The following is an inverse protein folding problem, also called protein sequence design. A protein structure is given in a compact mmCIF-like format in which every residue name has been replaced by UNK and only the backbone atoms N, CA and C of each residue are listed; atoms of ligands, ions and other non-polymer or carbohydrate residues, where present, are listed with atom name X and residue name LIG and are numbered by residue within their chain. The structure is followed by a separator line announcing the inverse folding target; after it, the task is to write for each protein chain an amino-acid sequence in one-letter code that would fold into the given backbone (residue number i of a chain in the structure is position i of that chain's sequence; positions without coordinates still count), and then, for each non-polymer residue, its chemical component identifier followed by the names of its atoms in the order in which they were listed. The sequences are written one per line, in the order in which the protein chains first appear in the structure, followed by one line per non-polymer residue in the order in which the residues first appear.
data_IF_422243826743
#
_entry.id   IF_422243826743
#
_cell.length_a   1.000
_cell.length_b   1.000
_cell.length_c   1.000
_cell.angle_alpha   90.00
_cell.angle_beta   90.00
_cell.angle_gamma   90.00
#
_symmetry.space_group_name_H-M   'P 1'
#
loop_
_entity.id
_entity.type
_entity.pdbx_description
1 polymer ?
#
# COMPACT_ATOMS: atom_id res chain seq x y z
N UNK A 1 -15.10 -2.77 -5.02
CA UNK A 1 -14.95 -4.36 -4.74
C UNK A 1 -14.59 -4.35 -3.69
N UNK A 2 -15.51 -5.39 -3.07
CA UNK A 2 -15.40 -5.62 -1.28
C UNK A 2 -14.11 -7.13 -1.49
N UNK A 3 -12.91 -6.33 -0.56
CA UNK A 3 -12.20 -7.90 -0.30
C UNK A 3 -12.57 -8.94 -0.14
N UNK A 4 -12.06 -10.42 -0.56
CA UNK A 4 -12.44 -11.23 0.24
C UNK A 4 -11.90 -11.23 1.44
N UNK A 5 -12.70 -12.07 2.52
CA UNK A 5 -12.50 -11.96 4.11
C UNK A 5 -11.52 -12.09 4.74
N UNK A 6 -10.17 -12.63 4.04
CA UNK A 6 -8.82 -12.57 4.56
C UNK A 6 -7.98 -11.50 4.18
N UNK A 7 -8.14 -10.76 3.42
CA UNK A 7 -7.65 -9.49 2.53
C UNK A 7 -8.14 -8.00 3.48
N UNK A 8 -7.75 -7.58 4.39
CA UNK A 8 -8.49 -6.37 5.43
C UNK A 8 -7.67 -5.14 4.64
N UNK A 9 -8.60 -3.78 4.66
CA UNK A 9 -8.10 -2.54 4.63
C UNK A 9 -7.60 -2.39 5.55
N UNK A 10 -7.37 -1.04 5.45
CA UNK A 10 -6.49 -0.63 6.83
C UNK A 10 -5.71 0.61 6.32
N UNK A 11 -6.08 1.65 6.77
CA UNK A 11 -5.00 2.94 6.83
C UNK A 11 -4.36 3.74 8.27
N UNK A 12 -3.64 4.82 7.62
CA UNK A 12 -2.93 5.18 8.94
C UNK A 12 -3.22 6.88 9.01
N UNK A 13 -3.20 6.99 10.25
CA UNK A 13 -3.64 8.36 10.43
C UNK A 13 -2.84 9.23 9.44
N UNK A 14 -1.23 9.34 9.63
CA UNK A 14 -0.63 10.23 8.61
C UNK A 14 0.18 9.60 7.72
N UNK A 15 -0.56 9.17 6.50
CA UNK A 15 -0.21 8.77 5.34
C UNK A 15 1.70 9.38 4.80
N UNK A 16 2.19 8.91 4.40
CA UNK A 16 4.11 9.64 4.13
C UNK A 16 2.88 10.28 2.11
N UNK A 17 3.07 11.50 2.33
CA UNK A 17 2.75 11.94 0.96
C UNK A 17 4.10 11.29 -0.22
N UNK A 18 3.20 11.23 -1.06
CA UNK A 18 3.43 10.52 -2.46
C UNK A 18 2.40 11.26 -3.75
N UNK A 19 3.12 12.40 -4.25
CA UNK A 19 2.98 13.18 -5.20
C UNK A 19 1.25 13.47 -5.78
N UNK A 20 0.27 13.63 -4.56
CA UNK A 20 -0.89 13.15 -4.57
C UNK A 20 -1.68 12.20 -5.25
N UNK A 21 -0.68 11.06 -5.42
CA UNK A 21 -1.39 9.64 -5.69
C UNK A 21 -2.05 9.40 -4.57
N UNK A 22 -3.66 8.79 -4.59
CA UNK A 22 -3.89 7.99 -3.93
C UNK A 22 -3.75 6.64 -3.43
N UNK A 23 -3.64 6.01 -2.61
CA UNK A 23 -3.31 5.05 -1.96
C UNK A 23 -4.55 3.99 -1.31
N UNK A 24 -4.47 2.90 -1.43
CA UNK A 24 -5.17 1.92 -1.01
C UNK A 24 -4.46 0.92 -0.33
N UNK A 25 -5.10 0.45 0.89
CA UNK A 25 -3.83 -0.45 1.47
C UNK A 25 -4.71 -1.66 1.92
N UNK A 26 -4.20 -2.90 1.76
CA UNK A 26 -4.57 -4.20 2.57
C UNK A 26 -4.01 -4.71 3.53
N UNK A 27 -4.11 -5.61 4.41
CA UNK A 27 -3.07 -6.60 4.65
C UNK A 27 -3.94 -8.01 4.46
N UNK A 28 -3.31 -9.17 3.87
CA UNK A 28 -4.15 -10.07 3.92
C UNK A 28 -2.91 -11.51 4.92
N UNK A 29 -3.84 -12.22 5.42
CA UNK A 29 -3.46 -13.15 6.73
C UNK A 29 -3.54 -14.43 5.96
N UNK A 30 -2.43 -15.38 6.89
CA UNK A 30 -3.39 -16.87 6.37
C UNK A 30 -4.13 -17.13 7.16
N UNK A 31 -5.25 -18.10 6.89
CA UNK A 31 -6.25 -18.34 8.01
C UNK A 31 -5.94 -18.85 9.04
N UNK A 32 -7.13 -18.20 9.94
CA UNK A 32 -6.81 -18.29 11.24
C UNK A 32 -5.33 -17.96 12.08
N UNK A 33 -5.06 -17.16 11.60
CA UNK A 33 -3.95 -16.14 11.97
C UNK A 33 -4.20 -14.97 12.40
N UNK A 34 -3.69 -14.69 12.64
CA UNK A 34 -3.80 -13.38 13.21
C UNK A 34 -2.29 -12.40 13.82
N UNK A 35 -2.07 -10.93 13.87
CA UNK A 35 -1.30 -10.32 14.30
C UNK A 35 -1.12 -9.55 15.75
N UNK A 36 -0.25 -10.22 16.36
CA UNK A 36 0.42 -9.81 17.77
C UNK A 36 0.33 -8.44 18.26
N UNK A 37 -0.47 -7.42 19.10
CA UNK A 37 0.08 -5.98 19.69
C UNK A 37 1.31 -6.19 20.67
N UNK A 38 2.55 -5.68 20.63
CA UNK A 38 3.73 -5.53 21.04
C UNK A 38 3.52 -4.79 21.93
N UNK A 39 3.60 -3.71 21.45
CA UNK A 39 3.05 -2.33 21.81
C UNK A 39 2.95 -1.18 20.96
N UNK A 40 2.66 0.27 21.31
CA UNK A 40 2.37 1.49 20.28
C UNK A 40 3.18 1.82 19.87
N UNK A 41 4.65 1.55 19.98
CA UNK A 41 5.81 2.32 19.21
C UNK A 41 6.36 1.11 18.17
N UNK A 42 5.86 -0.41 18.62
CA UNK A 42 6.14 -1.67 17.47
C UNK A 42 5.85 -1.76 16.44
N UNK A 43 6.17 -2.52 15.56
CA UNK A 43 5.41 -2.74 14.51
C UNK A 43 4.34 -3.37 14.80
N UNK A 44 2.89 -4.15 14.55
CA UNK A 44 2.18 -5.19 15.10
C UNK A 44 3.32 -6.65 14.60
N UNK A 45 2.97 -7.34 15.46
CA UNK A 45 3.90 -8.96 15.22
C UNK A 45 3.15 -10.08 14.12
N UNK A 46 3.48 -9.42 12.65
CA UNK A 46 2.51 -10.69 12.08
C UNK A 46 3.21 -11.96 11.59
N UNK A 47 2.86 -12.72 11.65
CA UNK A 47 2.66 -14.34 10.76
C UNK A 47 3.19 -14.24 9.94
N UNK A 48 4.09 -15.46 9.38
CA UNK A 48 5.00 -15.49 8.11
C UNK A 48 3.50 -16.28 7.50
N UNK A 49 4.16 -15.52 5.90
CA UNK A 49 2.68 -15.78 5.19
C UNK A 49 2.22 -14.09 5.02
N UNK A 50 2.27 -13.35 5.77
CA UNK A 50 1.40 -11.63 5.65
C UNK A 50 1.72 -10.76 4.82
N UNK A 51 1.31 -10.61 4.13
CA UNK A 51 1.03 -9.94 3.01
C UNK A 51 0.59 -8.41 2.94
N UNK A 52 1.29 -7.17 3.07
CA UNK A 52 0.62 -5.99 3.29
C UNK A 52 0.74 -5.14 1.82
N UNK A 53 0.21 -4.84 1.26
CA UNK A 53 -0.52 -4.54 -0.04
C UNK A 53 -0.67 -2.99 -0.05
N UNK A 54 -0.20 -2.24 -0.93
CA UNK A 54 -0.52 -0.83 -1.35
C UNK A 54 -0.62 -0.84 -2.76
N UNK A 55 -1.63 -0.22 -3.19
CA UNK A 55 -1.96 -0.03 -4.59
C UNK A 55 -2.20 1.64 -4.81
N UNK A 56 -1.13 2.11 -5.76
CA UNK A 56 -0.90 3.59 -5.65
C UNK A 56 -1.69 3.73 -7.35
N UNK A 57 -2.56 4.77 -7.24
CA UNK A 57 -3.38 5.49 -8.28
C UNK A 57 -3.90 6.85 -8.67
N UNK A 58 -4.37 7.47 -9.68
CA UNK A 58 -4.64 8.92 -9.94
C UNK A 58 -6.04 8.54 -9.87
N UNK A 59 -6.75 8.99 -10.18
CA UNK A 59 -8.15 9.95 -10.76
C UNK A 59 -8.17 10.77 -11.68
N UNK A 60 -8.54 10.74 -12.91
CA UNK A 60 -8.61 12.22 -13.75
C UNK A 60 -7.95 12.00 -14.33
N UNK A 61 -7.23 10.86 -14.82
CA UNK A 61 -6.37 10.99 -15.94
C UNK A 61 -6.19 10.72 -16.83
N UNK A 62 -5.73 12.11 -17.31
CA UNK A 62 -6.05 12.64 -19.13
C UNK A 62 -5.30 11.51 -20.10
N UNK A 63 -5.43 11.47 -21.33
CA UNK A 63 -6.70 12.04 -22.26
C UNK A 63 -8.39 11.65 -21.77
N UNK A 64 -8.30 10.53 -21.16
CA UNK A 64 -9.59 9.40 -21.43
C UNK A 64 -10.66 10.09 -19.56
N UNK A 65 -10.01 10.47 -18.98
CA UNK A 65 -10.12 11.42 -17.62
C UNK A 65 -10.59 10.21 -16.68
N UNK A 66 -10.14 9.18 -16.96
CA UNK A 66 -10.37 7.91 -16.46
C UNK A 66 -9.20 7.34 -15.00
N UNK A 67 -9.33 6.87 -13.64
CA UNK A 67 -8.87 6.10 -12.57
C UNK A 67 -7.11 5.15 -13.34
N UNK A 68 -6.21 5.83 -12.92
CA UNK A 68 -5.30 4.86 -13.51
C UNK A 68 -4.29 4.50 -12.10
N UNK A 69 -4.56 3.06 -12.60
CA UNK A 69 -3.42 2.34 -11.51
C UNK A 69 -2.02 2.17 -11.98
N UNK A 70 -1.06 2.64 -11.23
CA UNK A 70 -0.12 2.82 -11.29
C UNK A 70 0.82 1.48 -11.30
N UNK A 71 0.91 0.84 -9.86
CA UNK A 71 1.47 0.48 -8.97
C UNK A 71 0.97 -0.47 -7.55
N UNK A 72 1.25 -1.56 -7.75
CA UNK A 72 0.82 -2.57 -6.63
C UNK A 72 2.48 -2.90 -6.18
N UNK A 73 2.47 -2.51 -4.79
CA UNK A 73 3.54 -3.11 -3.84
C UNK A 73 3.33 -3.61 -2.76
N UNK A 74 4.19 -4.88 -2.73
CA UNK A 74 3.94 -6.11 -1.85
C UNK A 74 5.25 -5.77 -0.41
N UNK A 75 5.19 -5.73 0.18
CA UNK A 75 5.70 -6.43 1.87
C UNK A 75 5.19 -8.38 1.93
N UNK A 76 6.19 -8.75 1.84
CA UNK A 76 5.21 -10.40 2.46
C UNK A 76 6.54 -10.88 3.11
N UNK A 77 5.73 -11.57 4.37
CA UNK A 77 6.61 -12.25 5.30
C UNK A 77 6.98 -13.50 4.83
N UNK A 78 7.85 -13.72 4.67
CA UNK A 78 8.63 -15.77 4.96
C UNK A 78 8.96 -15.37 6.25
N UNK A 79 9.42 -17.02 6.21
CA UNK A 79 10.26 -17.41 7.14
C UNK A 79 11.71 -16.76 7.44
N UNK A 80 12.77 -16.41 6.87
CA UNK A 80 13.42 -16.02 6.61
C UNK A 80 13.64 -14.01 6.78
N UNK A 81 12.27 -13.62 6.98
CA UNK A 81 12.35 -12.29 6.82
C UNK A 81 11.17 -11.38 6.03
N UNK A 82 11.01 -10.17 6.02
CA UNK A 82 10.33 -8.97 4.70
C UNK A 82 10.91 -9.37 3.29
N UNK A 83 10.21 -9.07 2.40
CA UNK A 83 10.33 -9.37 1.26
C UNK A 83 9.47 -8.24 0.09
N UNK A 84 10.20 -7.69 -0.76
CA UNK A 84 9.48 -6.75 -1.30
C UNK A 84 9.71 -7.12 -2.95
N UNK A 85 8.44 -6.97 -3.51
CA UNK A 85 7.63 -6.76 -4.79
C UNK A 85 6.89 -5.56 -5.25
N UNK A 86 7.09 -5.58 -6.53
CA UNK A 86 6.52 -4.28 -7.16
C UNK A 86 5.68 -4.81 -8.30
N UNK A 87 4.16 -4.57 -8.55
CA UNK A 87 3.52 -4.85 -9.92
C UNK A 87 3.45 -3.71 -10.48
N UNK A 88 3.99 -3.70 -12.15
CA UNK A 88 3.57 -1.83 -12.37
C UNK A 88 2.78 -2.72 -13.38
N UNK A 89 1.24 -1.76 -13.40
CA UNK A 89 -0.13 -1.92 -14.38
C UNK A 89 0.53 -1.21 -15.68
N UNK A 90 -0.56 -2.37 -16.54
CA UNK A 90 -0.24 -1.57 -17.89
C UNK A 90 -1.11 -0.41 -18.40
N UNK A 91 -0.78 0.06 -19.34
CA UNK A 91 -2.61 0.89 -19.84
C UNK A 91 -3.51 0.95 -19.90
N UNK A 92 -3.66 -0.36 -20.34
CA UNK A 92 -4.92 -0.92 -21.00
C UNK A 92 -5.74 -1.19 -19.22
N UNK A 93 -4.86 -0.92 -18.07
CA UNK A 93 -5.82 -1.66 -16.84
C UNK A 93 -6.05 -2.93 -16.78
N UNK A 94 -5.25 -4.10 -17.03
CA UNK A 94 -5.64 -5.49 -17.23
C UNK A 94 -4.78 -6.63 -16.73
N UNK A 95 -3.48 -5.93 -16.40
CA UNK A 95 -2.47 -6.73 -15.88
C UNK A 95 -1.55 -6.30 -15.16
N UNK A 96 -0.86 -6.76 -14.07
CA UNK A 96 0.32 -5.85 -13.37
C UNK A 96 1.83 -7.26 -13.77
N UNK A 97 3.08 -6.25 -13.93
CA UNK A 97 3.94 -7.45 -14.03
C UNK A 97 4.99 -7.42 -13.09
N UNK A 98 5.27 -8.11 -12.57
CA UNK A 98 6.44 -7.24 -11.46
C UNK A 98 7.79 -6.83 -11.84
N UNK A 99 8.00 -5.90 -11.52
CA UNK A 99 9.05 -4.58 -11.82
C UNK A 99 9.85 -4.11 -11.06
N UNK A 100 10.85 -4.62 -10.86
CA UNK A 100 11.92 -4.06 -9.59
C UNK A 100 12.98 -3.42 -9.32
N UNK A 101 13.24 -2.44 -11.22
CA UNK A 101 14.11 -1.17 -11.39
C UNK A 101 14.20 -0.25 -11.26
N UNK A 102 12.84 -0.03 -10.79
CA UNK A 102 12.12 1.42 -10.86
C UNK A 102 11.80 1.80 -11.84
N UNK A 103 10.36 3.45 -12.01
CA UNK A 103 9.93 3.02 -13.52
C UNK A 103 10.03 4.77 -13.08
N UNK A 104 9.86 5.22 -14.19
CA UNK A 104 9.00 7.06 -14.32
C UNK A 104 8.33 7.03 -15.69
N UNK A 105 6.87 7.47 -14.87
CA UNK A 105 5.41 7.65 -15.63
C UNK A 105 5.48 8.95 -15.56
N UNK A 106 5.84 9.43 -17.06
CA UNK A 106 5.18 10.86 -17.05
C UNK A 106 3.87 10.57 -17.40
N UNK A 107 2.75 11.90 -16.58
CA UNK A 107 1.43 11.95 -17.01
C UNK A 107 0.70 12.91 -16.82
N UNK A 108 -0.63 13.25 -17.44
CA UNK A 108 -1.21 14.13 -16.85
C UNK A 108 -2.31 14.32 -16.09
N UNK A 109 -2.88 14.67 -14.96
CA UNK A 109 -4.41 14.47 -14.46
C UNK A 109 -5.15 15.56 -14.12
N UNK A 110 -6.45 15.72 -13.99
CA UNK A 110 -7.49 16.21 -13.68
C UNK A 110 -7.54 16.44 -12.46
N UNK A 111 -7.52 17.32 -11.30
CA UNK A 111 -8.25 17.72 -9.54
C UNK A 111 -9.80 17.52 -10.08
N UNK A 112 -10.32 17.58 -8.86
CA UNK A 112 -11.52 17.82 -8.51
C UNK A 112 -12.03 19.35 -8.75
N UNK A 113 -10.87 20.48 -8.98
CA UNK A 113 -11.65 21.43 -9.55
C UNK A 113 -11.05 21.91 -10.85
N UNK A 114 -11.18 21.03 -11.52
CA UNK A 114 -10.71 21.26 -13.03
C UNK A 114 -9.28 21.53 -13.69
N UNK A 115 -8.77 21.51 -12.57
CA UNK A 115 -7.39 21.77 -13.02
C UNK A 115 -6.28 21.14 -13.39
N UNK A 116 -5.63 21.05 -14.27
CA UNK A 116 -4.61 19.79 -14.99
C UNK A 116 -3.38 19.86 -14.50
N UNK A 117 -2.96 18.85 -13.99
CA UNK A 117 -1.21 18.68 -13.39
C UNK A 117 -0.51 17.75 -14.38
N UNK A 118 0.26 17.96 -14.64
CA UNK A 118 1.41 17.23 -15.12
C UNK A 118 2.70 17.00 -14.34
N UNK A 119 2.99 15.90 -14.16
CA UNK A 119 3.96 14.86 -13.60
C UNK A 119 4.69 14.05 -13.99
N UNK A 120 5.60 13.32 -13.98
CA UNK A 120 6.55 12.30 -13.55
C UNK A 120 6.50 11.74 -12.52
N UNK A 121 5.84 10.27 -12.50
CA UNK A 121 5.33 9.85 -11.16
C UNK A 121 6.58 8.82 -11.23
N UNK A 122 7.08 8.76 -9.45
CA UNK A 122 8.52 7.52 -9.87
C UNK A 122 8.03 6.44 -8.69
N UNK A 123 8.00 5.62 -9.83
CA UNK A 123 7.74 3.64 -8.79
C UNK A 123 9.22 3.65 -8.46
N UNK A 124 9.29 3.33 -7.16
CA UNK A 124 11.21 2.93 -6.84
C UNK A 124 11.59 2.07 -7.33
N UNK A 125 13.20 1.52 -7.48
CA UNK A 125 13.66 0.65 -7.28
C UNK A 125 13.73 -0.47 -6.04
N UNK A 126 14.08 -1.38 -6.44
CA UNK A 126 14.01 -2.14 -5.11
C UNK A 126 15.31 -1.74 -4.23
N UNK A 127 16.15 -1.61 -4.62
CA UNK A 127 17.20 -1.10 -3.89
C UNK A 127 16.87 0.72 -3.00
N UNK A 128 15.80 1.30 -3.63
CA UNK A 128 15.40 2.75 -3.45
C UNK A 128 14.24 2.15 -1.90
N UNK A 129 13.91 1.46 -2.12
CA UNK A 129 12.78 0.98 -0.90
C UNK A 129 13.52 0.79 0.24
N UNK A 130 14.84 -0.21 -0.09
CA UNK A 130 15.44 -0.52 1.02
C UNK A 130 16.40 0.77 1.63
N UNK A 131 16.26 1.98 1.52
CA UNK A 131 16.82 2.79 2.18
C UNK A 131 15.88 3.64 3.05
N UNK A 132 14.46 3.23 3.47
CA UNK A 132 13.83 3.45 4.51
C UNK A 132 13.38 2.47 4.69
N UNK A 133 12.85 1.42 4.04
CA UNK A 133 12.50 -0.01 4.70
C UNK A 133 13.20 -0.54 5.30
N UNK A 134 13.76 -0.41 6.48
CA UNK A 134 15.06 -1.39 7.03
C UNK A 134 15.36 -0.75 8.47
N UNK A 135 15.64 -1.94 9.62
CA UNK A 135 16.32 -1.82 10.75
C UNK A 135 17.34 -2.43 10.87
N UNK A 136 18.52 -2.02 11.32
CA UNK A 136 19.84 -2.50 11.17
C UNK A 136 19.78 -3.43 10.01
N UNK A 137 19.55 -3.23 8.91
CA UNK A 137 19.38 -3.84 7.36
C UNK A 137 18.51 -5.01 7.57
N UNK A 138 18.15 -5.42 8.97
CA UNK A 138 16.69 -5.50 8.22
C UNK A 138 15.40 -5.19 7.06
N UNK A 139 15.16 -6.05 6.35
CA UNK A 139 14.01 -5.34 5.53
C UNK A 139 12.71 -5.51 6.72
N UNK A 140 12.07 -4.17 6.77
CA UNK A 140 10.91 -3.88 8.03
C UNK A 140 10.06 -2.94 7.40
N UNK A 141 8.71 -3.12 7.88
CA UNK A 141 7.38 -2.03 7.24
C UNK A 141 7.46 -1.09 8.35
N UNK A 142 7.39 -0.07 7.74
CA UNK A 142 7.25 1.14 8.83
C UNK A 142 6.01 1.68 9.43
N UNK A 143 5.02 1.73 8.36
CA UNK A 143 3.74 2.13 8.81
C UNK A 143 2.87 1.71 9.37
N UNK A 144 2.54 0.08 9.91
CA UNK A 144 1.46 -0.58 10.49
C UNK A 144 2.70 -0.76 12.23
N UNK A 145 2.19 0.38 13.23
CA UNK A 145 1.85 0.30 14.34
C UNK A 145 1.12 0.73 15.14
N UNK A 146 0.33 0.32 15.93
CA UNK A 146 -0.68 0.59 16.62
C UNK A 146 -0.98 2.46 17.03
N UNK A 147 -0.27 2.96 17.15
CA UNK A 147 0.12 4.62 17.28
C UNK A 147 -0.77 5.22 16.09
N UNK A 148 -0.38 4.65 14.95
CA UNK A 148 -0.29 5.07 13.61
C UNK A 148 -1.68 4.75 13.01
N UNK A 149 -1.84 3.48 13.46
CA UNK A 149 -3.31 2.65 12.80
C UNK A 149 -4.99 2.79 13.56
N UNK A 150 -4.59 3.45 14.96
CA UNK A 150 -5.64 3.59 16.17
C UNK A 150 -6.64 4.73 15.52
N UNK A 151 -7.77 4.32 14.21
CA UNK A 151 -8.25 5.40 13.71
C UNK A 151 -9.76 4.16 12.89
N UNK A 152 -10.34 4.60 13.21
CA UNK A 152 -11.77 4.12 12.57
C UNK A 152 -11.93 4.11 10.57
N UNK A 153 -12.20 3.31 10.32
CA UNK A 153 -12.37 2.76 8.80
C UNK A 153 -14.05 2.82 8.20
N UNK A 154 -14.41 3.18 7.29
CA UNK A 154 -16.06 3.29 6.72
C UNK A 154 -15.29 2.05 5.80
N UNK A 155 -16.10 0.14 5.67
CA UNK A 155 -16.19 -0.08 5.14
C UNK A 155 -17.32 -0.37 4.17
N UNK A 156 -18.00 0.03 3.05
CA UNK A 156 -19.18 -0.22 3.10
C UNK A 156 -20.12 0.49 3.49
N UNK A 157 -19.87 1.51 4.48
CA UNK A 157 -20.86 2.25 5.67
C UNK A 157 -21.02 1.84 6.92
N UNK A 158 -20.25 0.93 7.12
CA UNK A 158 -19.74 0.39 8.51
C UNK A 158 -18.65 0.68 8.70
N UNK A 159 -18.91 1.54 9.74
CA UNK A 159 -17.75 1.83 10.95
C UNK A 159 -16.91 1.01 11.46
N UNK A 160 -15.80 0.63 11.47
CA UNK A 160 -14.74 -0.64 11.48
C UNK A 160 -13.42 -0.42 12.69
N UNK A 161 -13.50 -0.31 13.96
CA UNK A 161 -12.04 0.25 14.34
C UNK A 161 -11.15 -1.31 13.91
N UNK A 162 -9.90 -0.68 13.51
CA UNK A 162 -9.29 -1.56 12.34
C UNK A 162 -8.01 -2.59 13.05
N UNK A 163 -7.72 -2.15 14.33
CA UNK A 163 -6.99 -3.11 15.46
C UNK A 163 -7.74 -4.79 15.87
N UNK A 164 -8.73 -4.28 16.44
CA UNK A 164 -9.29 -5.99 16.43
C UNK A 164 -9.67 -6.72 16.14
N UNK A 165 -9.65 -5.73 14.27
CA UNK A 165 -9.99 -7.03 13.21
C UNK A 165 -8.43 -7.57 12.88
N UNK A 166 -7.37 -6.78 13.16
CA UNK A 166 -6.08 -7.48 12.97
C UNK A 166 -5.71 -8.51 14.20
N UNK A 167 -6.01 -8.49 14.82
CA UNK A 167 -5.94 -9.38 16.56
C UNK A 167 -7.34 -10.49 16.44
#
# INVERSE_FOLDING_TARGET
MLPKASVLPYDLIDPLFTDYAHKQRFVWMPEGSKATWVSDDALLDFPVGTMLIKTFYYDGVLPANERKILETRLLYRTSSGWEFADYVWNDAQTEATLYMDGLNVPMSWQDDQGTVHDLIYRIPAQAECWTCHKNQNIATPIGPKPRNMARTLDIGGQVVDQLPHME
#
